data_IF_520548834939
#
_entry.id   IF_520548834939
#
_cell.length_a   1.000
_cell.length_b   1.000
_cell.length_c   1.000
_cell.angle_alpha   90.00
_cell.angle_beta   90.00
_cell.angle_gamma   90.00
#
_symmetry.space_group_name_H-M   'P 1'
#
loop_
_entity.id
_entity.type
_entity.pdbx_description
1 polymer ?
#
# COMPACT_ATOMS: atom_id res chain seq x y z
N UNK A 1 28.98 1.49 -12.72
CA UNK A 1 28.94 2.32 -11.38
C UNK A 1 27.67 3.70 -11.66
N UNK A 2 25.99 2.90 -11.65
CA UNK A 2 25.05 3.36 -11.80
C UNK A 2 25.13 4.92 -11.63
N UNK A 3 24.88 5.91 -12.11
CA UNK A 3 24.76 7.31 -11.04
C UNK A 3 23.39 7.57 -11.25
N UNK A 4 22.85 7.35 -9.94
CA UNK A 4 21.60 8.08 -9.62
C UNK A 4 21.47 9.49 -10.31
N UNK A 5 20.78 9.43 -11.59
CA UNK A 5 20.56 11.05 -11.98
C UNK A 5 19.58 11.69 -11.17
N UNK A 6 19.84 12.60 -10.29
CA UNK A 6 19.00 13.47 -9.40
C UNK A 6 17.78 13.68 -10.31
N UNK A 7 16.37 12.84 -9.76
CA UNK A 7 15.06 12.79 -10.51
C UNK A 7 14.89 14.13 -10.10
N UNK A 8 15.04 15.53 -11.41
CA UNK A 8 14.47 17.25 -10.59
C UNK A 8 12.97 17.66 -10.75
N UNK A 9 12.30 17.37 -10.42
CA UNK A 9 10.54 17.45 -10.25
C UNK A 9 10.64 18.72 -10.84
N UNK A 10 11.46 20.09 -10.84
CA UNK A 10 10.96 21.03 -11.68
C UNK A 10 10.76 21.19 -13.68
N UNK A 11 11.50 20.14 -13.35
CA UNK A 11 12.04 20.15 -15.13
C UNK A 11 10.35 19.52 -15.58
N UNK A 12 9.08 18.93 -14.62
CA UNK A 12 8.26 18.43 -15.19
C UNK A 12 7.34 19.23 -15.23
N UNK A 13 7.35 21.08 -14.45
CA UNK A 13 6.42 21.60 -13.64
C UNK A 13 5.91 22.67 -15.09
N UNK A 14 6.64 22.89 -15.85
CA UNK A 14 6.22 23.14 -17.55
C UNK A 14 5.10 22.47 -18.29
N UNK A 15 5.25 21.22 -18.01
CA UNK A 15 4.47 20.11 -18.68
C UNK A 15 3.33 20.01 -18.21
N UNK A 16 3.50 20.15 -16.64
CA UNK A 16 2.18 19.50 -16.11
C UNK A 16 0.98 20.56 -15.15
N UNK A 17 0.17 20.01 -15.07
CA UNK A 17 -1.35 20.92 -14.49
C UNK A 17 -2.02 20.33 -13.68
N UNK A 18 -1.73 20.06 -12.47
CA UNK A 18 -2.60 19.61 -11.58
C UNK A 18 -2.46 18.78 -10.82
N UNK A 19 -0.82 18.33 -10.99
CA UNK A 19 -0.18 17.35 -10.83
C UNK A 19 0.29 17.67 -8.97
N UNK A 20 0.54 18.78 -8.50
CA UNK A 20 0.93 18.89 -7.30
C UNK A 20 0.74 18.07 -6.19
N UNK A 21 -0.25 17.19 -6.14
CA UNK A 21 -0.58 16.00 -4.83
C UNK A 21 0.25 14.74 -5.34
N UNK A 22 0.67 14.59 -7.08
CA UNK A 22 1.32 14.01 -7.32
C UNK A 22 2.65 13.61 -6.83
N UNK A 23 3.47 15.14 -7.58
CA UNK A 23 4.69 15.48 -6.41
C UNK A 23 4.80 15.07 -5.37
N UNK A 24 3.95 15.47 -4.42
CA UNK A 24 4.15 15.49 -2.56
C UNK A 24 3.96 14.28 -2.24
N UNK A 25 3.29 13.19 -3.13
CA UNK A 25 3.28 11.93 -2.72
C UNK A 25 4.91 10.97 -3.12
N UNK A 26 4.94 11.96 -4.42
CA UNK A 26 6.78 11.13 -4.78
C UNK A 26 7.78 11.28 -3.58
N UNK A 27 7.67 12.62 -3.36
CA UNK A 27 8.68 12.92 -2.64
C UNK A 27 8.51 12.38 -1.00
N UNK A 28 7.27 12.17 -0.61
CA UNK A 28 6.75 11.39 0.96
C UNK A 28 7.20 9.95 0.35
N UNK A 29 7.01 9.53 -0.45
CA UNK A 29 7.65 7.99 -0.72
C UNK A 29 8.58 8.07 -0.91
N UNK A 30 9.93 9.43 -1.34
CA UNK A 30 11.24 9.33 -1.48
C UNK A 30 12.09 9.01 0.27
N UNK A 31 11.31 9.52 1.26
CA UNK A 31 12.00 9.56 2.34
C UNK A 31 11.13 8.62 3.46
N UNK A 32 9.97 7.66 3.05
CA UNK A 32 9.30 6.73 3.67
C UNK A 32 9.77 5.18 3.63
N UNK A 33 10.92 5.05 3.02
CA UNK A 33 12.10 3.83 2.82
C UNK A 33 12.10 3.11 4.06
N UNK A 34 11.21 2.85 4.77
CA UNK A 34 11.78 2.14 5.92
C UNK A 34 12.20 0.23 5.05
N UNK A 35 12.94 0.42 5.09
CA UNK A 35 13.88 -1.00 4.46
C UNK A 35 13.77 -1.60 5.77
N UNK A 36 12.44 -2.33 6.09
CA UNK A 36 12.46 -2.87 7.26
C UNK A 36 11.15 -3.72 6.48
N UNK A 37 11.20 -5.32 5.23
CA UNK A 37 10.15 -5.66 4.98
C UNK A 37 9.22 -6.54 5.77
N UNK A 38 9.04 -6.46 6.74
CA UNK A 38 7.62 -6.51 7.58
C UNK A 38 6.55 -5.77 7.54
N UNK A 39 5.46 -6.32 7.85
CA UNK A 39 5.64 -7.91 6.97
C UNK A 39 5.49 -7.80 5.65
N UNK A 40 6.30 -9.33 4.98
CA UNK A 40 6.33 -9.35 3.64
C UNK A 40 4.71 -9.64 2.94
N UNK A 41 4.88 -8.72 1.31
CA UNK A 41 3.74 -8.29 0.89
C UNK A 41 3.48 -9.26 -0.67
N UNK A 42 2.55 -9.26 -1.38
CA UNK A 42 2.66 -9.42 -2.62
C UNK A 42 1.33 -8.24 -3.09
N UNK A 43 1.74 -7.54 -4.51
CA UNK A 43 0.94 -6.84 -5.18
C UNK A 43 0.36 -7.80 -6.78
N UNK A 44 -0.66 -8.55 -6.64
CA UNK A 44 -0.62 -8.88 -7.92
C UNK A 44 -1.98 -8.52 -8.65
N UNK A 45 -1.81 -8.58 -10.16
CA UNK A 45 -2.83 -8.13 -10.92
C UNK A 45 -3.76 -9.45 -11.47
N UNK A 46 -4.77 -9.21 -10.99
CA UNK A 46 -6.03 -10.44 -11.06
C UNK A 46 -6.71 -10.33 -12.40
N UNK A 47 -6.79 -9.17 -12.88
CA UNK A 47 -7.48 -9.00 -14.24
C UNK A 47 -7.12 -7.63 -14.78
N UNK A 48 -7.60 -7.14 -15.92
CA UNK A 48 -6.87 -5.72 -16.57
C UNK A 48 -7.40 -4.30 -15.24
N UNK A 49 -8.51 -4.76 -14.25
CA UNK A 49 -9.18 -3.89 -13.55
C UNK A 49 -9.10 -4.27 -12.17
N UNK A 50 -8.67 -5.23 -11.52
CA UNK A 50 -8.56 -5.78 -10.12
C UNK A 50 -7.16 -6.46 -9.76
N UNK A 51 -6.61 -5.74 -8.72
CA UNK A 51 -5.69 -6.00 -7.99
C UNK A 51 -5.95 -6.88 -6.59
N UNK A 52 -4.93 -7.56 -6.21
CA UNK A 52 -5.31 -8.21 -5.04
C UNK A 52 -3.93 -7.81 -4.14
N UNK A 53 -4.21 -6.84 -2.93
CA UNK A 53 -2.62 -7.08 -1.79
C UNK A 53 -2.63 -8.18 -1.23
N UNK A 54 -1.54 -8.78 -1.29
CA UNK A 54 -1.46 -9.95 -0.01
C UNK A 54 -0.41 -9.85 0.96
N UNK A 55 -0.76 -9.72 2.32
CA UNK A 55 -0.11 -9.63 3.67
C UNK A 55 0.15 -11.13 4.15
N UNK A 56 1.67 -11.62 4.34
CA UNK A 56 1.53 -12.26 5.08
C UNK A 56 1.51 -12.52 6.73
N UNK A 57 0.48 -12.46 7.52
CA UNK A 57 0.51 -12.42 8.75
C UNK A 57 0.34 -13.19 9.71
N UNK A 58 1.14 -14.62 9.19
CA UNK A 58 0.56 -15.88 10.27
C UNK A 58 1.07 -15.58 11.90
N UNK A 59 0.01 -16.09 12.48
CA UNK A 59 -0.35 -15.48 14.19
C UNK A 59 -0.90 -14.65 14.26
N UNK A 60 -1.60 -13.52 13.63
CA UNK A 60 -2.27 -12.51 13.80
C UNK A 60 -4.00 -13.07 13.66
N UNK A 61 -4.59 -12.04 14.58
CA UNK A 61 -6.00 -12.74 14.40
C UNK A 61 -6.44 -11.40 14.07
N UNK A 62 -8.15 -11.28 13.49
CA UNK A 62 -8.59 -10.44 12.97
C UNK A 62 -8.72 -8.96 13.47
N UNK A 63 -8.32 -9.21 14.90
CA UNK A 63 -9.16 -8.37 15.89
C UNK A 63 -7.77 -7.60 16.22
N UNK A 64 -6.44 -8.02 15.93
CA UNK A 64 -5.22 -7.61 15.70
C UNK A 64 -5.04 -6.47 14.64
N UNK A 65 -5.45 -6.29 13.55
CA UNK A 65 -5.45 -5.99 12.39
C UNK A 65 -6.23 -4.79 12.29
N UNK A 66 -5.89 -3.82 11.83
CA UNK A 66 -6.57 -2.23 11.41
C UNK A 66 -6.40 -1.79 9.77
N UNK A 67 -7.00 -2.00 9.39
CA UNK A 67 -7.14 -1.60 7.78
C UNK A 67 -7.96 -0.47 8.10
N UNK A 68 -7.08 0.85 7.51
CA UNK A 68 -7.88 2.21 6.48
C UNK A 68 -7.70 2.57 5.78
N UNK A 69 -8.55 3.68 5.05
CA UNK A 69 -8.52 3.83 4.10
C UNK A 69 -8.18 5.58 4.09
N UNK A 70 -7.26 6.34 4.12
CA UNK A 70 -7.53 7.60 4.51
C UNK A 70 -6.79 8.49 2.96
N UNK A 71 -7.18 9.46 2.27
CA UNK A 71 -6.60 10.36 1.33
C UNK A 71 -6.18 9.74 -0.15
N UNK A 72 -6.76 8.31 -0.19
CA UNK A 72 -6.00 7.50 -1.56
C UNK A 72 -5.07 6.82 -1.11
N UNK A 73 -4.70 6.40 0.60
CA UNK A 73 -3.94 5.67 1.45
C UNK A 73 -4.39 4.75 2.02
N UNK A 74 -4.08 3.49 1.55
CA UNK A 74 -4.50 2.27 2.55
C UNK A 74 -3.49 2.07 3.42
N UNK A 75 -4.22 1.93 4.86
CA UNK A 75 -2.63 2.07 5.74
C UNK A 75 -3.06 0.67 6.48
N UNK A 76 -2.27 -0.34 6.41
CA UNK A 76 -2.31 -2.00 7.11
C UNK A 76 -1.55 -1.55 8.93
N UNK A 77 -2.23 -1.94 9.72
CA UNK A 77 -1.37 -1.50 11.26
C UNK A 77 -2.00 -2.98 12.19
N UNK A 78 -0.78 -3.34 13.06
CA UNK A 78 -1.26 -4.20 14.30
C UNK A 78 -1.58 -2.88 15.07
N UNK A 79 -2.44 -4.03 15.98
CA UNK A 79 -2.83 -3.34 17.14
C UNK A 79 -1.51 -2.81 18.27
N UNK A 80 -1.66 -2.10 18.75
CA UNK A 80 -0.65 -1.23 19.76
C UNK A 80 -0.02 -2.27 21.03
N UNK A 81 -1.70 -3.13 21.22
CA UNK A 81 -1.29 -3.54 22.50
C UNK A 81 -1.27 -5.70 21.97
N UNK A 82 0.45 -5.81 21.87
CA UNK A 82 0.83 -6.96 21.45
C UNK A 82 1.09 -7.96 22.86
N UNK A 83 -0.60 -8.13 23.81
CA UNK A 83 -0.16 -9.03 25.28
C UNK A 83 0.46 -10.23 25.00
N UNK A 84 1.78 -10.51 24.42
CA UNK A 84 2.51 -11.65 24.45
C UNK A 84 2.84 -12.33 25.87
N UNK A 85 2.28 -12.58 26.79
CA UNK A 85 2.74 -13.66 28.11
C UNK A 85 4.39 -13.98 27.61
N UNK A 86 5.29 -13.50 27.98
CA UNK A 86 6.89 -13.65 27.39
C UNK A 86 6.66 -14.47 25.88
N UNK A 87 6.87 -14.07 24.75
CA UNK A 87 7.01 -13.96 23.50
C UNK A 87 8.39 -15.16 23.09
N UNK A 88 8.98 -15.42 24.09
CA UNK A 88 9.91 -15.95 24.23
C UNK A 88 9.93 -17.45 24.81
N UNK A 89 9.29 -17.76 25.92
CA UNK A 89 8.91 -18.82 26.69
C UNK A 89 8.71 -20.11 25.49
N UNK A 90 9.71 -21.59 25.62
CA UNK A 90 9.87 -22.29 25.08
C UNK A 90 10.14 -22.43 23.41
N UNK A 91 11.05 -21.21 22.78
CA UNK A 91 11.61 -21.25 21.82
C UNK A 91 12.54 -21.87 22.08
N UNK A 92 13.35 -22.71 20.78
CA UNK A 92 14.19 -23.14 20.24
C UNK A 92 14.62 -22.58 19.15
N UNK A 93 13.91 -22.12 18.79
CA UNK A 93 14.17 -21.18 17.37
C UNK A 93 13.07 -20.45 16.98
N UNK A 94 13.37 -19.10 16.90
CA UNK A 94 12.61 -18.39 16.47
C UNK A 94 13.00 -17.51 15.00
N UNK A 95 11.73 -17.84 13.95
CA UNK A 95 12.57 -17.70 12.54
C UNK A 95 10.55 -16.70 12.39
N UNK A 96 9.52 -16.80 13.05
CA UNK A 96 8.20 -16.07 12.92
C UNK A 96 8.38 -15.10 14.29
N UNK A 97 8.71 -14.07 13.82
CA UNK A 97 8.35 -12.92 14.54
C UNK A 97 6.72 -12.36 14.66
N UNK A 98 5.99 -11.89 15.81
CA UNK A 98 5.00 -11.51 15.93
C UNK A 98 5.18 -10.04 16.43
N UNK A 99 5.41 -9.25 15.35
CA UNK A 99 5.31 -8.02 15.97
C UNK A 99 4.89 -6.59 15.65
N UNK A 100 4.43 -5.53 15.87
CA UNK A 100 4.01 -4.07 15.59
C UNK A 100 4.61 -3.50 14.18
N UNK A 101 3.50 -3.38 13.82
CA UNK A 101 4.02 -2.67 12.26
C UNK A 101 2.38 -1.74 11.80
N UNK A 102 3.04 -0.95 11.41
CA UNK A 102 2.38 -0.51 9.80
C UNK A 102 3.30 0.05 8.59
N UNK A 103 1.70 -0.81 7.69
CA UNK A 103 2.28 -0.84 6.27
C UNK A 103 1.30 0.20 5.42
N UNK A 104 1.34 0.85 4.56
CA UNK A 104 1.26 1.65 3.77
C UNK A 104 1.15 1.63 2.16
N UNK A 105 0.18 2.08 1.63
CA UNK A 105 -0.03 1.89 0.30
C UNK A 105 -0.66 2.70 -0.32
N UNK A 106 -0.08 3.30 -1.52
CA UNK A 106 -0.86 4.77 -2.05
C UNK A 106 -1.49 4.37 -3.33
N UNK A 107 -2.91 4.47 -3.06
CA UNK A 107 -3.66 4.41 -4.31
C UNK A 107 -3.80 5.32 -5.16
N UNK A 108 -4.17 4.88 -6.56
CA UNK A 108 -4.46 5.66 -7.36
C UNK A 108 -6.17 6.30 -7.49
N UNK A 109 -6.39 7.68 -7.65
CA UNK A 109 -7.65 7.94 -7.08
C UNK A 109 -8.88 7.37 -7.93
N UNK A 110 -8.66 6.52 -8.61
CA UNK A 110 -9.98 5.62 -9.63
C UNK A 110 -9.14 3.90 -8.82
N UNK A 111 -8.81 4.01 -7.68
CA UNK A 111 -8.60 2.29 -7.26
C UNK A 111 -9.82 2.40 -5.85
N UNK A 112 -10.65 1.61 -5.68
CA UNK A 112 -11.25 1.63 -4.77
C UNK A 112 -11.19 -0.13 -4.01
N UNK A 113 -11.07 -0.02 -2.54
CA UNK A 113 -11.19 -1.03 -1.60
C UNK A 113 -12.57 -1.33 -1.71
N UNK A 114 -12.48 -2.94 -2.45
CA UNK A 114 -14.02 -3.72 -2.41
C UNK A 114 -13.81 -4.40 -1.04
N UNK A 115 -12.97 -5.03 -0.76
CA UNK A 115 -12.94 -6.31 0.12
C UNK A 115 -11.46 -6.65 1.28
N UNK A 116 -11.50 -6.82 2.17
CA UNK A 116 -10.11 -7.34 3.48
C UNK A 116 -10.73 -8.53 4.17
N UNK A 117 -9.95 -9.35 3.96
CA UNK A 117 -10.08 -10.75 4.04
C UNK A 117 -8.75 -11.50 5.09
N UNK A 118 -8.60 -12.19 5.89
CA UNK A 118 -7.69 -12.51 6.65
C UNK A 118 -8.16 -14.03 6.51
N UNK A 119 -7.28 -14.92 5.59
CA UNK A 119 -7.37 -16.21 5.11
C UNK A 119 -6.36 -17.26 5.05
N UNK A 120 -6.02 -18.13 6.37
CA UNK A 120 -5.12 -19.10 6.17
C UNK A 120 -3.72 -18.56 6.26
N UNK A 121 -3.57 -17.27 7.32
CA UNK A 121 -2.38 -16.50 7.49
C UNK A 121 -2.35 -15.04 6.54
N UNK A 122 -2.69 -15.07 5.82
CA UNK A 122 -2.72 -13.90 4.61
C UNK A 122 -3.64 -13.05 4.34
N UNK A 123 -3.71 -11.25 4.56
CA UNK A 123 -4.70 -10.57 4.80
C UNK A 123 -4.73 -10.34 2.85
N UNK A 124 -5.76 -10.56 2.69
CA UNK A 124 -6.07 -10.45 1.14
C UNK A 124 -7.11 -9.28 1.31
N UNK A 125 -6.57 -8.53 -0.08
CA UNK A 125 -7.11 -6.96 0.18
C UNK A 125 -7.82 -6.67 -1.40
N UNK A 126 -9.00 -7.02 -1.59
CA UNK A 126 -9.04 -6.70 -2.80
C UNK A 126 -9.41 -5.19 -3.80
N UNK A 127 -9.01 -4.83 -4.95
CA UNK A 127 -8.83 -3.25 -4.96
C UNK A 127 -9.66 -3.38 -6.34
N UNK A 128 -10.31 -2.80 -6.66
CA UNK A 128 -10.87 -2.70 -8.42
C UNK A 128 -10.70 -1.21 -8.98
N UNK A 129 -10.45 -0.91 -10.24
CA UNK A 129 -10.07 0.07 -10.96
C UNK A 129 -11.14 0.23 -11.17
N UNK A 130 -11.97 1.71 -10.97
CA UNK A 130 -13.19 2.05 -11.66
C UNK A 130 -12.19 3.27 -12.37
N UNK A 131 -12.33 3.08 -13.47
CA UNK A 131 -12.88 4.01 -15.17
C UNK A 131 -13.78 4.68 -15.10
N UNK A 132 -14.30 6.43 -13.89
CA UNK A 132 -15.26 7.19 -14.53
C UNK A 132 -16.02 7.71 -16.07
N UNK A 133 -16.41 8.04 -16.11
CA UNK A 133 -17.20 8.26 -17.75
C UNK A 133 -16.43 9.71 -17.94
N UNK A 134 -15.93 10.58 -17.55
CA UNK A 134 -15.19 11.84 -17.17
C UNK A 134 -13.59 11.45 -17.76
N UNK A 135 -13.61 10.37 -17.25
CA UNK A 135 -11.89 9.92 -18.08
C UNK A 135 -11.87 8.93 -19.02
N UNK A 136 -13.21 9.04 -19.71
CA UNK A 136 -13.14 8.61 -21.54
C UNK A 136 -12.96 9.78 -21.88
N UNK A 137 -12.10 9.05 -23.26
CA UNK A 137 -11.58 10.02 -24.33
C UNK A 137 -12.75 10.95 -24.57
N UNK A 138 -12.95 12.25 -24.53
CA UNK A 138 -13.95 12.87 -25.05
C UNK A 138 -12.80 14.03 -26.54
N UNK A 139 -13.71 14.10 -27.56
CA UNK A 139 -13.61 14.80 -28.43
C UNK A 139 -13.84 16.34 -28.60
N UNK A 140 -13.10 17.11 -28.42
CA UNK A 140 -13.58 18.53 -28.25
C UNK A 140 -13.35 19.13 -29.70
N UNK A 141 -14.57 19.98 -29.96
CA UNK A 141 -15.06 20.32 -30.60
C UNK A 141 -13.93 21.72 -30.73
N UNK A 142 -13.17 21.83 -31.71
CA UNK A 142 -12.35 23.43 -32.14
C UNK A 142 -13.45 24.08 -33.01
N UNK A 143 -13.34 25.40 -32.13
CA UNK A 143 -14.53 26.27 -33.09
C UNK A 143 -12.89 27.76 -33.61
#
# INVERSE_FOLDING_TARGET
MVKLTHFDINQFTPFSVGFDRVFDRLVDYGTTYETGGFPPYNIRKTDDFKHVIEVALAGFGKDEIEVTLTDGVLQIKSADEMTDKDPNEGLVHKGIAKRAFTRRFTLADDIEVKDAKLVNGLLKIDLEQIVPDHKKPKTIKVK
#
